data_IF_457919298616
#
_entry.id   IF_457919298616
#
_cell.length_a   1.000
_cell.length_b   1.000
_cell.length_c   1.000
_cell.angle_alpha   90.00
_cell.angle_beta   90.00
_cell.angle_gamma   90.00
#
_symmetry.space_group_name_H-M   'P 1'
#
loop_
_entity.id
_entity.type
_entity.pdbx_description
1 polymer ?
#
# COMPACT_ATOMS: atom_id res chain seq x y z
N UNK A 1 -13.22 12.54 -28.24
CA UNK A 1 -12.75 13.25 -27.06
C UNK A 1 -12.77 12.15 -25.96
N UNK A 2 -12.16 11.96 -25.14
CA UNK A 2 -11.61 11.09 -24.15
C UNK A 2 -12.27 11.08 -22.48
N UNK A 3 -13.21 11.19 -22.25
CA UNK A 3 -13.95 11.07 -21.13
C UNK A 3 -13.79 10.21 -20.33
N UNK A 4 -13.74 10.40 -18.79
CA UNK A 4 -13.39 9.32 -18.07
C UNK A 4 -11.90 8.21 -18.36
N UNK A 5 -10.93 8.21 -18.75
CA UNK A 5 -9.84 7.69 -18.95
C UNK A 5 -9.06 8.18 -17.78
N UNK A 6 -8.78 8.28 -16.52
CA UNK A 6 -8.11 8.67 -15.28
C UNK A 6 -6.97 7.43 -15.37
N UNK A 7 -6.98 6.48 -15.99
CA UNK A 7 -6.31 5.20 -15.21
C UNK A 7 -5.07 4.90 -16.03
N UNK A 8 -3.74 5.50 -15.88
CA UNK A 8 -2.99 4.52 -16.94
C UNK A 8 -2.55 3.70 -16.81
N UNK A 9 -2.39 2.58 -18.19
CA UNK A 9 -2.41 1.57 -18.37
C UNK A 9 -1.12 0.92 -17.49
N UNK A 10 0.09 1.34 -17.59
CA UNK A 10 1.52 0.88 -16.85
C UNK A 10 2.14 -0.35 -17.95
N UNK A 11 1.73 0.12 -18.99
CA UNK A 11 2.06 -0.90 -19.93
C UNK A 11 1.70 -2.94 -19.92
N UNK A 12 0.23 -2.72 -19.14
CA UNK A 12 0.27 -4.01 -18.79
C UNK A 12 -1.24 -4.68 -19.17
N UNK A 13 -1.61 -5.53 -19.33
CA UNK A 13 -2.95 -6.09 -19.42
C UNK A 13 -3.57 -5.58 -18.36
N UNK A 14 -5.34 -6.04 -18.36
CA UNK A 14 -6.09 -5.75 -17.31
C UNK A 14 -5.93 -6.28 -16.12
N UNK A 15 -6.02 -7.43 -16.43
CA UNK A 15 -5.52 -8.54 -15.01
C UNK A 15 -4.42 -8.35 -14.50
N UNK A 16 -3.12 -8.14 -15.13
CA UNK A 16 -1.57 -7.76 -14.68
C UNK A 16 -1.84 -6.74 -13.90
N UNK A 17 -2.60 -5.33 -14.27
CA UNK A 17 -2.93 -4.16 -13.91
C UNK A 17 -3.36 -4.42 -12.56
N UNK A 18 -4.48 -4.70 -12.43
CA UNK A 18 -5.21 -4.97 -11.48
C UNK A 18 -4.54 -6.05 -10.00
N UNK A 19 -3.69 -7.05 -10.62
CA UNK A 19 -3.00 -7.58 -9.83
C UNK A 19 -2.57 -6.85 -9.15
N UNK A 20 -0.71 -5.71 -10.11
CA UNK A 20 -0.07 -5.02 -9.57
C UNK A 20 -0.56 -4.02 -8.06
N UNK A 21 -1.71 -3.80 -8.31
CA UNK A 21 -2.05 -2.47 -7.67
C UNK A 21 -2.68 -3.04 -6.49
N UNK A 22 -3.12 -4.26 -6.46
CA UNK A 22 -3.33 -4.93 -5.29
C UNK A 22 -2.34 -5.20 -4.23
N UNK A 23 -1.25 -6.14 -4.84
CA UNK A 23 -0.20 -6.31 -4.28
C UNK A 23 0.52 -4.98 -3.72
N UNK A 24 0.24 -3.78 -4.28
CA UNK A 24 0.91 -2.60 -3.82
C UNK A 24 0.64 -2.12 -2.69
N UNK A 25 -1.31 -2.13 -2.93
CA UNK A 25 -1.96 -1.55 -2.03
C UNK A 25 -1.52 -2.68 -0.38
N UNK A 26 -1.50 -4.16 -0.39
CA UNK A 26 -1.14 -4.89 0.38
C UNK A 26 -0.12 -4.51 0.91
N UNK A 27 0.79 -4.24 0.04
CA UNK A 27 2.50 -4.04 0.65
C UNK A 27 2.50 -2.57 1.39
N UNK A 28 1.44 -1.43 1.08
CA UNK A 28 1.37 -0.40 1.77
C UNK A 28 0.31 -0.48 3.53
N UNK A 29 -0.17 -1.12 3.07
CA UNK A 29 -1.13 -1.28 4.21
C UNK A 29 0.32 -1.91 5.04
N UNK A 30 0.93 -2.78 4.96
CA UNK A 30 1.67 -3.67 5.61
C UNK A 30 2.70 -2.88 6.16
N UNK A 31 3.72 -2.51 5.22
CA UNK A 31 4.69 -1.51 6.14
C UNK A 31 4.50 -0.21 5.53
N UNK A 32 3.65 0.42 5.70
CA UNK A 32 3.45 2.23 5.96
C UNK A 32 4.06 2.69 4.95
N UNK A 33 4.93 2.45 4.45
CA UNK A 33 6.09 3.15 3.32
C UNK A 33 6.34 2.48 1.88
N UNK A 34 6.37 2.53 1.00
CA UNK A 34 7.12 2.05 0.06
C UNK A 34 7.61 2.85 -0.74
N UNK A 35 8.70 2.08 -1.81
CA UNK A 35 9.20 2.79 -2.99
C UNK A 35 8.52 2.29 -4.17
N UNK A 36 8.59 3.34 -5.14
CA UNK A 36 8.30 2.75 -6.10
C UNK A 36 8.67 3.74 -7.59
N UNK A 37 8.16 3.73 -8.75
CA UNK A 37 7.82 4.46 -9.37
C UNK A 37 6.79 5.85 -9.56
N UNK A 38 7.17 6.51 -10.15
CA UNK A 38 5.93 7.75 -9.69
C UNK A 38 5.37 7.45 -10.88
N UNK A 39 4.86 6.90 -11.84
CA UNK A 39 3.78 6.64 -12.24
C UNK A 39 2.77 5.44 -11.45
N UNK A 40 3.37 4.46 -10.98
CA UNK A 40 2.82 3.49 -10.12
C UNK A 40 2.15 3.89 -8.78
N UNK A 41 3.44 5.20 -8.26
CA UNK A 41 2.22 5.73 -6.98
C UNK A 41 1.29 6.28 -6.84
N UNK A 42 1.27 7.21 -8.58
CA UNK A 42 0.24 8.33 -8.61
C UNK A 42 -1.42 7.52 -8.98
N UNK A 43 -0.89 5.89 -9.33
CA UNK A 43 -2.36 5.63 -9.80
C UNK A 43 -2.44 4.43 -8.35
N UNK A 44 -1.66 3.79 -7.44
CA UNK A 44 -1.67 3.33 -6.13
C UNK A 44 -2.62 4.07 -5.04
N UNK A 45 -2.41 5.84 -5.52
CA UNK A 45 -2.92 6.87 -4.61
C UNK A 45 -4.35 6.37 -4.34
N UNK A 46 -5.46 7.24 -5.79
CA UNK A 46 -6.72 6.70 -5.53
C UNK A 46 -7.31 5.25 -5.20
N UNK A 47 -6.85 4.30 -5.56
CA UNK A 47 -6.87 2.41 -5.01
C UNK A 47 -6.62 2.26 -3.58
N UNK A 48 -5.91 2.83 -2.74
CA UNK A 48 -5.80 2.49 -1.74
C UNK A 48 -6.65 3.25 -1.03
N UNK A 49 -6.72 4.77 -1.23
CA UNK A 49 -7.49 5.63 -0.34
C UNK A 49 -8.96 5.33 -0.66
N UNK A 50 -9.49 5.03 -1.45
CA UNK A 50 -10.71 4.22 -1.54
C UNK A 50 -11.09 2.96 -0.84
N UNK A 51 -10.09 2.06 -0.48
CA UNK A 51 -10.02 1.11 0.35
C UNK A 51 -9.73 1.55 2.22
N UNK A 52 -9.28 2.36 2.25
CA UNK A 52 -9.13 3.05 3.68
C UNK A 52 -10.83 3.74 3.65
N UNK A 53 -11.38 4.53 2.80
CA UNK A 53 -12.91 5.14 2.95
C UNK A 53 -14.21 4.10 3.46
N UNK A 54 -13.72 2.84 2.60
CA UNK A 54 -14.47 1.84 2.75
C UNK A 54 -14.14 0.86 4.52
N UNK A 55 -13.49 0.93 5.02
CA UNK A 55 -12.60 0.76 6.29
C UNK A 55 -13.17 1.70 7.26
N UNK A 56 -13.68 3.26 6.79
CA UNK A 56 -14.02 4.23 7.38
C UNK A 56 -15.39 4.13 7.92
N UNK A 57 -16.46 3.79 6.39
CA UNK A 57 -17.75 3.43 6.97
C UNK A 57 -17.88 2.21 7.14
N UNK A 58 -17.17 1.36 7.88
CA UNK A 58 -17.48 -0.24 8.22
C UNK A 58 -18.26 -0.88 7.85
N UNK A 59 -18.75 -1.67 8.55
CA UNK A 59 -20.02 -3.29 8.33
C UNK A 59 -19.37 -4.05 7.38
N UNK A 60 -20.14 -5.25 7.69
CA UNK A 60 -19.91 -6.46 6.81
C UNK A 60 -19.66 -6.21 5.11
N UNK A 61 -20.67 -5.56 4.83
CA UNK A 61 -20.26 -5.48 3.12
C UNK A 61 -19.58 -4.79 2.81
N UNK A 62 -19.11 -3.75 3.65
CA UNK A 62 -17.65 -3.13 3.39
C UNK A 62 -16.65 -3.97 2.94
N UNK A 63 -16.61 -4.72 3.98
CA UNK A 63 -15.45 -5.58 4.51
C UNK A 63 -15.11 -6.53 3.67
N UNK A 64 -16.12 -7.52 3.33
CA UNK A 64 -16.19 -7.84 2.07
C UNK A 64 -15.73 -7.58 0.48
N UNK A 65 -16.47 -5.71 0.30
CA UNK A 65 -15.66 -5.43 -0.85
C UNK A 65 -14.05 -5.26 -0.81
N UNK A 66 -13.84 -5.13 0.09
CA UNK A 66 -12.34 -4.70 0.57
C UNK A 66 -11.63 -5.68 0.57
N UNK A 67 -11.97 -7.04 0.81
CA UNK A 67 -11.50 -8.47 0.87
C UNK A 67 -11.34 -8.80 -0.65
N UNK A 68 -12.51 -8.67 -1.43
CA UNK A 68 -12.36 -8.79 -2.95
C UNK A 68 -11.28 -8.26 -3.64
N UNK A 69 -11.36 -6.27 -3.11
CA UNK A 69 -10.31 -6.11 -4.15
C UNK A 69 -8.82 -6.17 -4.07
N UNK A 70 -8.65 -6.63 -2.49
CA UNK A 70 -7.24 -6.61 -1.31
C UNK A 70 -7.09 -8.06 -1.63
N UNK A 71 -7.51 -9.11 -1.56
CA UNK A 71 -7.38 -10.15 -1.25
C UNK A 71 -6.26 -10.62 -0.45
N UNK A 72 -6.06 -9.74 0.74
CA UNK A 72 -5.29 -10.73 1.70
C UNK A 72 -5.56 -10.23 3.21
N UNK A 73 -6.03 -11.17 3.63
CA UNK A 73 -6.70 -11.58 4.68
C UNK A 73 -6.05 -10.25 6.18
N UNK A 74 -4.42 -10.75 6.09
CA UNK A 74 -3.90 -9.92 7.54
C UNK A 74 -3.70 -8.37 6.98
N UNK A 75 -3.70 -7.94 5.94
CA UNK A 75 -3.73 -6.40 5.39
C UNK A 75 -5.28 -6.04 5.83
N UNK A 76 -5.90 -7.06 5.38
CA UNK A 76 -7.48 -6.15 5.64
C UNK A 76 -7.92 -6.30 7.15
N UNK A 77 -7.42 -7.01 7.98
CA UNK A 77 -7.41 -6.74 9.55
C UNK A 77 -7.10 -5.34 9.62
N UNK A 78 -5.55 -5.43 9.69
CA UNK A 78 -5.21 -4.02 10.19
C UNK A 78 -5.65 -2.96 9.30
N UNK A 79 -6.25 -2.82 8.17
CA UNK A 79 -7.23 -1.61 7.41
C UNK A 79 -7.94 -1.21 7.98
N UNK A 80 -9.06 -2.12 9.01
CA UNK A 80 -10.24 -2.42 9.51
C UNK A 80 -10.12 -1.55 10.68
N UNK A 81 -9.19 -2.71 11.44
CA UNK A 81 -9.05 -2.42 12.50
C UNK A 81 -8.25 -1.08 13.30
N UNK A 82 -6.91 -0.94 12.41
CA UNK A 82 -5.99 0.17 12.84
C UNK A 82 -6.11 1.26 11.76
N UNK A 83 -6.03 0.97 10.58
CA UNK A 83 -6.25 2.58 9.71
C UNK A 83 -7.30 3.05 9.46
N UNK A 84 -8.42 2.12 9.97
CA UNK A 84 -9.92 2.82 9.86
C UNK A 84 -9.64 3.52 11.06
N UNK A 85 -9.92 3.40 11.77
CA UNK A 85 -9.48 4.15 13.32
C UNK A 85 -8.24 5.45 13.24
N UNK A 86 -7.35 5.18 13.01
CA UNK A 86 -6.64 6.17 12.97
C UNK A 86 -7.08 7.54 11.69
N UNK A 87 -7.57 7.42 11.13
CA UNK A 87 -8.26 8.22 9.69
C UNK A 87 -9.84 8.72 10.11
N UNK A 88 -9.90 8.18 11.39
CA UNK A 88 -11.67 8.42 11.76
C UNK A 88 -11.70 9.80 11.53
N UNK A 89 -10.95 10.84 11.73
CA UNK A 89 -11.22 11.94 12.07
C UNK A 89 -10.72 12.63 10.71
N UNK A 90 -10.27 12.18 9.67
CA UNK A 90 -9.60 12.79 8.43
C UNK A 90 -10.44 12.47 7.09
N UNK A 91 -10.79 13.58 6.79
CA UNK A 91 -11.58 13.17 5.70
C UNK A 91 -11.03 13.30 3.74
N UNK A 92 -10.11 12.95 4.09
CA UNK A 92 -9.25 12.24 2.58
C UNK A 92 -7.69 12.57 2.68
N UNK A 93 -7.02 12.94 1.54
CA UNK A 93 -5.63 12.28 1.94
C UNK A 93 -4.67 11.70 2.80
N UNK A 94 -5.31 10.63 2.53
CA UNK A 94 -4.84 9.52 3.63
C UNK A 94 -3.16 9.19 3.31
N UNK A 95 -2.55 9.56 1.95
CA UNK A 95 -1.47 9.09 1.57
C UNK A 95 -0.39 10.40 1.42
N UNK A 96 0.87 10.22 1.35
CA UNK A 96 1.63 11.30 0.68
C UNK A 96 2.68 10.40 -0.48
N UNK A 97 2.66 11.51 -1.11
CA UNK A 97 4.28 10.76 -2.46
C UNK A 97 5.61 12.17 -2.36
N UNK A 98 6.71 11.06 -2.05
CA UNK A 98 7.56 12.18 -2.07
C UNK A 98 8.33 11.58 -3.51
N UNK A 99 9.01 12.72 -4.04
CA UNK A 99 9.53 12.40 -5.30
C UNK A 99 11.11 11.86 -4.77
N UNK A 100 11.42 10.80 -5.00
CA UNK A 100 12.96 10.40 -4.85
C UNK A 100 14.44 10.39 -5.76
N UNK A 101 14.32 11.03 -6.89
CA UNK A 101 15.08 10.92 -7.49
C UNK A 101 14.75 10.23 -8.76
N UNK A 102 15.99 9.97 -9.27
CA UNK A 102 15.96 9.26 -10.86
C UNK A 102 16.76 7.72 -10.38
N UNK A 103 16.44 6.12 -10.99
CA UNK A 103 16.38 5.22 -11.36
C UNK A 103 17.77 5.02 -12.10
N UNK A 104 19.37 4.68 -11.20
CA UNK A 104 20.54 4.83 -11.93
C UNK A 104 20.41 3.57 -13.17
N UNK A 105 19.33 2.59 -13.47
CA UNK A 105 19.89 1.47 -13.69
C UNK A 105 18.91 1.89 -15.31
N UNK A 106 17.66 2.41 -15.10
CA UNK A 106 16.92 2.93 -16.50
C UNK A 106 16.45 4.49 -16.36
N UNK A 107 16.69 5.51 -15.42
CA UNK A 107 16.69 6.80 -15.29
C UNK A 107 15.02 6.67 -14.92
N UNK A 108 14.27 5.71 -14.76
CA UNK A 108 12.87 5.64 -14.23
C UNK A 108 12.96 6.86 -12.83
N UNK A 109 11.60 7.76 -13.10
CA UNK A 109 11.47 8.65 -12.01
C UNK A 109 10.95 7.91 -10.31
N UNK A 110 12.11 7.78 -9.62
CA UNK A 110 11.53 6.81 -8.21
C UNK A 110 10.81 7.91 -7.20
N UNK A 111 9.65 7.64 -6.72
CA UNK A 111 8.90 7.87 -5.84
C UNK A 111 8.97 7.24 -4.15
N UNK A 112 8.82 7.75 -3.22
CA UNK A 112 8.10 7.35 -2.14
C UNK A 112 6.96 7.53 -2.12
N UNK A 113 5.58 6.34 -1.36
CA UNK A 113 4.53 6.39 -1.04
C UNK A 113 4.46 6.04 0.10
N UNK A 114 3.61 7.07 1.20
CA UNK A 114 3.43 7.04 2.41
C UNK A 114 2.16 7.28 2.92
N UNK A 115 1.82 6.61 3.79
CA UNK A 115 0.31 6.64 4.94
C UNK A 115 1.03 7.93 5.56
N UNK A 116 0.50 9.31 5.45
CA UNK A 116 0.18 10.02 6.41
C UNK A 116 -0.61 9.31 8.00
N UNK A 117 0.95 9.98 9.07
CA UNK A 117 0.56 9.66 10.28
C UNK A 117 1.44 8.32 10.00
N UNK A 118 2.05 7.91 9.40
CA UNK A 118 2.81 6.32 10.01
C UNK A 118 3.00 5.86 11.16
N UNK A 119 3.08 4.64 10.92
CA UNK A 119 3.98 3.82 11.92
C UNK A 119 5.41 3.66 11.62
N UNK A 120 6.24 4.23 11.93
CA UNK A 120 7.81 4.22 11.45
C UNK A 120 8.22 2.71 11.94
N UNK A 121 7.83 1.70 12.83
CA UNK A 121 8.16 0.37 13.29
C UNK A 121 7.40 -0.83 12.09
N UNK A 122 6.55 0.10 11.69
CA UNK A 122 5.78 -1.17 10.22
C UNK A 122 6.75 -1.21 9.04
N UNK A 123 7.35 -0.59 8.74
CA UNK A 123 8.49 -0.64 7.46
C UNK A 123 9.53 -1.59 7.66
N UNK A 124 9.58 -2.66 6.64
CA UNK A 124 10.40 -3.69 6.93
C UNK A 124 10.03 -4.60 7.52
N UNK A 125 8.94 -5.20 8.35
CA UNK A 125 8.62 -6.47 9.06
C UNK A 125 8.43 -7.34 8.08
N UNK A 126 8.55 -8.37 8.07
CA UNK A 126 8.79 -10.08 7.54
C UNK A 126 9.40 -9.85 5.82
N UNK A 127 10.36 -8.53 6.11
CA UNK A 127 10.90 -8.39 4.59
C UNK A 127 12.40 -8.92 4.94
N UNK A 128 12.85 -9.58 4.39
CA UNK A 128 14.23 -10.16 4.26
C UNK A 128 14.96 -11.32 5.14
N UNK A 129 15.76 -11.90 5.14
CA UNK A 129 16.27 -13.15 5.82
C UNK A 129 15.85 -12.87 7.26
N UNK A 130 15.14 -14.16 7.75
CA UNK A 130 14.67 -14.16 9.14
C UNK A 130 16.17 -14.18 9.85
N UNK A 131 16.49 -13.19 10.76
CA UNK A 131 17.65 -13.50 11.42
C UNK A 131 17.05 -14.96 12.73
N UNK A 132 18.01 -15.84 11.88
CA UNK A 132 18.29 -17.11 13.11
C UNK A 132 18.38 -16.32 14.16
N UNK A 133 17.78 -16.99 15.54
CA UNK A 133 18.02 -16.57 17.08
C UNK A 133 19.22 -16.84 17.18
N UNK A 134 19.58 -15.52 17.66
CA UNK A 134 21.21 -15.71 18.20
C UNK A 134 21.32 -16.36 19.51
N UNK A 135 20.15 -16.51 20.11
CA UNK A 135 20.30 -16.70 21.34
C UNK A 135 20.58 -18.11 21.66
N UNK A 136 21.04 -19.44 20.87
CA UNK A 136 21.63 -20.51 21.12
C UNK A 136 22.59 -20.95 21.37
N UNK A 137 23.94 -19.80 21.09
CA UNK A 137 25.15 -19.35 21.37
C UNK A 137 25.91 -19.27 22.58
N UNK A 138 24.94 -18.57 23.17
CA UNK A 138 25.47 -17.72 24.19
C UNK A 138 25.84 -18.56 25.87
N UNK A 139 25.18 -19.64 25.59
CA UNK A 139 24.84 -21.21 27.12
C UNK A 139 25.92 -22.19 26.42
N UNK A 140 26.91 -22.37 25.87
CA UNK A 140 27.48 -23.44 26.01
C UNK A 140 29.34 -23.39 25.89
#
# INVERSE_FOLDING_TARGET
MRHKHGQRKLQRTSGHRAALLRNMAAALIKHEQIQTTTPKAKELRPYLEKLITLAKHGGLSNRRLAHARLMDETQEKKLFEVLAERYAGRSGGYTRIIKAGIRASDAAPIAIIELVDRDVEAKGQDSGPVAAETEEYAEA
#
